data_IF_751774106786
#
_entry.id   IF_751774106786
#
_cell.length_a   1.000
_cell.length_b   1.000
_cell.length_c   1.000
_cell.angle_alpha   90.00
_cell.angle_beta   90.00
_cell.angle_gamma   90.00
#
_symmetry.space_group_name_H-M   'P 1'
#
loop_
_entity.id
_entity.type
_entity.pdbx_description
1 polymer ?
#
# COMPACT_ATOMS: atom_id res chain seq x y z
N UNK A 1 17.31 -2.82 17.84
CA UNK A 1 16.26 -1.55 18.33
C UNK A 1 14.51 -1.91 18.49
N UNK A 2 14.04 -1.73 19.98
CA UNK A 2 12.32 -2.29 19.17
C UNK A 2 11.58 -1.31 18.66
N UNK A 3 11.65 -1.77 17.46
CA UNK A 3 10.59 -1.25 16.35
C UNK A 3 9.62 -1.44 16.84
N UNK A 4 8.09 -0.84 16.97
CA UNK A 4 6.92 -0.90 16.91
C UNK A 4 6.73 -1.38 15.02
N UNK A 5 5.70 -1.96 14.79
CA UNK A 5 5.30 -2.25 13.19
C UNK A 5 4.74 -0.86 12.87
N UNK A 6 3.89 0.35 13.98
CA UNK A 6 3.50 1.27 13.54
C UNK A 6 4.61 2.20 12.81
N UNK A 7 5.81 2.20 13.44
CA UNK A 7 7.00 3.25 13.31
C UNK A 7 7.50 3.35 12.03
N UNK A 8 6.69 2.29 11.15
CA UNK A 8 7.44 2.01 9.59
C UNK A 8 6.16 1.72 8.54
N UNK A 9 5.58 2.08 9.16
CA UNK A 9 3.93 2.23 8.33
C UNK A 9 3.49 3.35 8.12
N UNK A 10 4.11 4.03 7.21
CA UNK A 10 3.46 4.87 6.52
C UNK A 10 2.08 5.66 6.46
N UNK A 11 1.24 4.65 6.60
CA UNK A 11 0.00 5.11 6.79
C UNK A 11 -0.81 3.50 7.73
N UNK A 12 -0.54 3.60 9.09
CA UNK A 12 -1.44 2.46 10.04
C UNK A 12 -2.87 3.22 9.77
N UNK A 13 -3.91 2.36 9.83
CA UNK A 13 -5.39 3.05 10.20
C UNK A 13 -5.80 4.15 9.57
N UNK A 14 -4.98 5.13 8.96
CA UNK A 14 -5.55 6.31 8.46
C UNK A 14 -6.29 5.93 6.84
N UNK A 15 -8.09 6.07 6.47
CA UNK A 15 -8.38 5.80 5.43
C UNK A 15 -7.67 6.08 4.63
N UNK A 16 -7.29 5.57 3.29
CA UNK A 16 -6.80 5.61 1.80
C UNK A 16 -8.21 6.99 1.33
N UNK A 17 -7.31 8.25 1.12
CA UNK A 17 -8.31 9.28 1.02
C UNK A 17 -8.38 9.44 -0.75
N UNK A 18 -7.00 8.80 -1.46
CA UNK A 18 -7.27 9.21 -2.91
C UNK A 18 -7.63 8.48 -3.57
N UNK A 19 -8.74 9.39 -4.53
CA UNK A 19 -9.17 8.44 -5.53
C UNK A 19 -8.80 8.88 -6.97
N UNK A 20 -9.13 8.08 -7.88
CA UNK A 20 -8.95 8.22 -9.49
C UNK A 20 -9.24 9.37 -9.69
N UNK A 21 -10.56 10.22 -9.50
CA UNK A 21 -10.97 11.43 -9.87
C UNK A 21 -10.32 12.44 -9.25
N UNK A 22 -9.69 12.16 -8.17
CA UNK A 22 -8.66 13.23 -7.30
C UNK A 22 -7.01 13.36 -7.98
N UNK A 23 -6.92 12.18 -8.68
CA UNK A 23 -5.43 11.95 -9.47
C UNK A 23 -5.81 12.35 -10.91
N UNK A 24 -6.73 12.51 -11.60
CA UNK A 24 -6.96 12.75 -12.73
C UNK A 24 -7.02 14.62 -12.66
N UNK A 25 -7.75 15.16 -11.98
CA UNK A 25 -7.51 16.42 -11.75
C UNK A 25 -6.41 17.16 -11.26
N UNK A 26 -5.48 16.29 -10.60
CA UNK A 26 -4.23 16.86 -9.82
C UNK A 26 -2.99 16.50 -10.92
N UNK A 27 -3.40 15.46 -11.69
CA UNK A 27 -1.73 14.81 -12.07
C UNK A 27 -2.09 14.71 -14.26
N UNK A 28 -2.56 15.77 -14.56
CA UNK A 28 -3.22 15.57 -16.04
C UNK A 28 -2.32 14.79 -16.84
N UNK A 29 -1.15 14.78 -16.63
CA UNK A 29 -0.15 13.73 -17.77
C UNK A 29 -0.27 12.11 -17.11
N UNK A 30 -0.73 11.68 -16.47
CA UNK A 30 -0.69 10.56 -16.43
C UNK A 30 -1.84 9.46 -16.14
N UNK A 31 -2.95 10.59 -16.87
CA UNK A 31 -4.06 10.22 -17.53
C UNK A 31 -4.56 8.37 -18.25
N UNK A 32 -3.31 8.37 -19.40
CA UNK A 32 -2.95 6.67 -19.25
C UNK A 32 -2.79 5.96 -18.34
N UNK A 33 -1.81 6.19 -17.80
CA UNK A 33 -1.71 5.28 -16.41
C UNK A 33 -3.02 4.97 -15.67
N UNK A 34 -3.76 6.10 -15.44
CA UNK A 34 -5.04 6.26 -14.39
C UNK A 34 -5.68 5.29 -15.42
N UNK A 35 -6.04 5.38 -16.35
CA UNK A 35 -6.43 4.19 -17.16
C UNK A 35 -6.24 3.23 -17.16
N UNK A 36 -5.14 2.43 -16.82
CA UNK A 36 -4.68 1.21 -16.64
C UNK A 36 -5.23 0.80 -15.35
N UNK A 37 -4.51 1.76 -14.45
CA UNK A 37 -4.88 1.33 -12.59
C UNK A 37 -6.07 0.95 -12.60
N UNK A 38 -7.28 1.65 -13.49
CA UNK A 38 -8.71 1.89 -12.80
C UNK A 38 -8.98 -0.25 -13.57
N UNK A 39 -8.16 -0.40 -14.65
CA UNK A 39 -8.53 -1.83 -15.14
C UNK A 39 -8.18 -3.04 -14.15
N UNK A 40 -6.78 -2.76 -13.29
CA UNK A 40 -6.25 -3.36 -12.51
C UNK A 40 -6.86 -3.39 -10.96
N UNK A 41 -7.46 -2.49 -10.70
CA UNK A 41 -8.25 -2.10 -9.68
C UNK A 41 -9.74 -3.02 -9.87
N UNK A 42 -10.08 -3.53 -10.69
CA UNK A 42 -11.54 -4.44 -10.73
C UNK A 42 -10.54 -5.74 -10.71
N UNK A 43 -9.61 -6.36 -10.38
CA UNK A 43 -8.85 -7.55 -10.50
C UNK A 43 -8.51 -7.87 -8.74
N UNK A 44 -8.55 -9.02 -8.84
CA UNK A 44 -7.61 -9.28 -7.07
C UNK A 44 -6.11 -9.55 -7.48
N UNK A 45 -5.33 -9.40 -8.33
CA UNK A 45 -3.96 -9.71 -8.83
C UNK A 45 -3.25 -8.56 -7.96
N UNK A 46 -2.00 -9.15 -7.69
CA UNK A 46 -0.74 -8.09 -7.32
C UNK A 46 -0.20 -7.20 -8.52
N UNK A 47 -0.25 -5.93 -8.16
CA UNK A 47 -0.30 -4.91 -8.81
C UNK A 47 0.58 -4.38 -8.79
N UNK A 48 2.17 -4.34 -9.47
CA UNK A 48 3.72 -3.55 -9.88
C UNK A 48 3.49 -2.02 -10.25
N UNK A 49 3.72 -0.79 -9.73
CA UNK A 49 3.96 -0.06 -10.49
C UNK A 49 5.42 0.60 -10.17
N UNK A 50 5.70 0.99 -11.08
CA UNK A 50 6.93 1.43 -11.89
C UNK A 50 7.21 3.24 -11.58
N UNK A 51 7.64 3.77 -10.94
CA UNK A 51 7.89 5.16 -10.79
C UNK A 51 8.98 5.53 -10.39
N UNK A 52 9.16 6.64 -10.81
CA UNK A 52 10.25 7.77 -9.83
C UNK A 52 9.72 8.12 -8.23
N UNK A 53 10.29 8.61 -7.36
CA UNK A 53 9.90 8.85 -6.26
C UNK A 53 8.92 9.76 -6.15
N UNK A 54 7.77 9.82 -5.52
CA UNK A 54 6.99 10.90 -5.43
C UNK A 54 5.46 10.49 -4.74
N UNK A 55 4.70 11.48 -4.32
CA UNK A 55 3.29 11.78 -3.66
C UNK A 55 2.84 10.89 -4.54
N UNK A 56 2.60 11.15 -5.98
CA UNK A 56 2.02 9.90 -7.31
C UNK A 56 1.72 8.99 -6.70
N UNK A 57 3.06 8.29 -6.73
CA UNK A 57 3.30 6.70 -6.19
C UNK A 57 1.82 6.09 -5.19
N UNK A 58 2.16 6.57 -3.95
CA UNK A 58 1.47 6.49 -2.69
C UNK A 58 -0.41 6.48 -3.32
N UNK A 59 -0.63 8.05 -3.97
CA UNK A 59 -1.47 7.99 -4.12
C UNK A 59 -2.69 7.27 -5.40
N UNK A 60 -1.73 6.95 -6.01
CA UNK A 60 -1.71 5.25 -7.32
C UNK A 60 -2.35 4.55 -6.70
N UNK A 61 -1.49 3.98 -5.66
CA UNK A 61 -2.20 2.59 -4.33
C UNK A 61 -3.37 2.69 -4.07
N UNK A 62 -3.85 4.06 -3.25
CA UNK A 62 -4.55 4.72 -2.85
C UNK A 62 -5.42 4.32 -3.74
N UNK A 63 -5.75 5.29 -4.76
CA UNK A 63 -6.74 5.14 -5.36
C UNK A 63 -6.92 3.90 -6.50
N UNK A 64 -6.10 2.78 -6.75
CA UNK A 64 -6.00 1.46 -6.95
C UNK A 64 -7.21 0.50 -5.73
N UNK A 65 -6.78 0.53 -4.33
CA UNK A 65 -7.77 0.34 -3.18
C UNK A 65 -9.17 0.44 -3.35
N UNK A 66 -9.20 2.25 -3.46
CA UNK A 66 -10.27 2.25 -3.48
C UNK A 66 -11.14 2.31 -5.16
N UNK A 67 -10.83 2.17 -6.20
CA UNK A 67 -11.14 1.48 -6.76
C UNK A 67 -11.93 -0.06 -7.20
N UNK A 68 -11.22 -0.55 -6.47
CA UNK A 68 -11.51 -2.12 -5.95
C UNK A 68 -12.97 -2.50 -5.06
N UNK A 69 -13.32 -3.81 -5.05
CA UNK A 69 -14.13 -4.58 -4.35
C UNK A 69 -13.53 -4.62 -3.11
N UNK A 70 -12.39 -3.83 -2.61
CA UNK A 70 -11.43 -4.17 -1.31
C UNK A 70 -11.97 -2.24 -0.27
N UNK A 71 -12.53 -1.37 -1.43
CA UNK A 71 -12.55 0.10 -0.74
C UNK A 71 -13.12 0.10 0.75
N UNK A 72 -12.95 0.78 1.66
CA UNK A 72 -13.28 0.41 2.88
C UNK A 72 -12.94 -0.70 3.77
N UNK A 73 -12.05 -1.24 2.81
CA UNK A 73 -11.12 -2.33 4.39
C UNK A 73 -9.74 -1.72 4.79
N UNK A 74 -8.77 -2.55 5.12
CA UNK A 74 -7.87 -2.31 5.70
C UNK A 74 -6.78 -1.61 4.49
N UNK A 75 -6.48 -0.57 4.33
CA UNK A 75 -5.00 -0.04 3.59
C UNK A 75 -3.77 -0.11 4.16
N UNK A 76 -2.89 -0.45 4.05
CA UNK A 76 -1.25 0.27 4.45
C UNK A 76 -0.22 0.17 3.32
N UNK A 77 0.72 1.35 3.81
CA UNK A 77 1.66 1.03 3.39
C UNK A 77 3.07 1.19 4.33
N UNK A 78 3.76 0.08 3.80
CA UNK A 78 5.35 -0.32 4.51
C UNK A 78 6.15 0.45 3.78
N UNK A 79 7.39 0.76 3.95
CA UNK A 79 8.46 0.83 3.21
C UNK A 79 9.75 0.15 3.80
N UNK A 80 10.33 -0.97 2.62
CA UNK A 80 11.09 -1.94 3.08
C UNK A 80 12.82 -1.22 3.00
N UNK A 81 12.50 -0.22 2.23
CA UNK A 81 14.29 0.04 1.92
C UNK A 81 15.05 0.22 2.87
N UNK A 82 16.23 -0.28 3.21
CA UNK A 82 17.69 -0.05 4.27
C UNK A 82 16.98 -0.93 5.32
N UNK A 83 16.37 -1.77 5.43
CA UNK A 83 15.81 -3.08 6.37
C UNK A 83 16.80 -4.49 5.70
N UNK A 84 16.90 -4.46 6.98
CA UNK A 84 17.58 -6.22 6.61
C UNK A 84 16.80 -7.57 6.37
N UNK A 85 16.76 -8.09 5.86
CA UNK A 85 15.61 -9.79 5.70
C UNK A 85 15.49 -9.91 6.36
N UNK A 86 15.83 -10.17 7.94
CA UNK A 86 15.45 -10.56 9.11
C UNK A 86 14.31 -9.42 9.57
N UNK A 87 14.82 -8.07 9.72
CA UNK A 87 13.44 -6.55 10.02
C UNK A 87 12.30 -6.81 9.05
N UNK A 88 13.01 -7.08 7.43
CA UNK A 88 11.57 -7.03 6.06
C UNK A 88 10.67 -8.22 6.94
N UNK A 89 11.26 -9.38 7.34
CA UNK A 89 10.70 -10.69 7.35
C UNK A 89 9.39 -10.11 8.51
N UNK A 90 10.25 -9.84 9.88
CA UNK A 90 9.34 -9.93 11.41
C UNK A 90 8.41 -8.42 10.64
N UNK A 91 8.70 -7.78 10.15
CA UNK A 91 7.45 -6.23 9.89
C UNK A 91 6.68 -7.53 8.79
N UNK A 92 6.62 -7.91 7.66
CA UNK A 92 5.62 -8.33 6.78
C UNK A 92 4.99 -9.97 7.48
N UNK A 93 5.33 -10.52 8.11
CA UNK A 93 4.80 -11.68 8.90
C UNK A 93 4.87 -11.92 10.29
N UNK A 94 5.18 -11.03 10.81
CA UNK A 94 5.49 -10.97 12.25
C UNK A 94 6.19 -11.90 13.47
N UNK A 95 5.94 -11.78 14.59
CA UNK A 95 6.54 -13.54 15.18
C UNK A 95 5.62 -13.77 16.09
N UNK A 96 5.42 -15.10 15.39
CA UNK A 96 4.01 -15.74 16.25
C UNK A 96 4.53 -16.21 17.98
N UNK A 97 6.02 -16.56 17.93
CA UNK A 97 6.87 -16.80 19.43
C UNK A 97 6.05 -15.80 20.67
N UNK A 98 6.10 -14.57 19.82
CA UNK A 98 5.71 -13.40 20.49
C UNK A 98 4.40 -12.72 20.84
N UNK A 99 3.75 -13.43 19.89
CA UNK A 99 2.18 -13.06 19.73
C UNK A 99 2.09 -11.80 18.97
N UNK A 100 2.79 -11.66 18.11
CA UNK A 100 2.90 -10.23 16.91
C UNK A 100 2.39 -10.92 15.86
N UNK A 101 1.70 -10.07 15.49
CA UNK A 101 1.03 -10.21 13.70
C UNK A 101 1.61 -9.29 12.97
N UNK A 102 1.92 -9.44 11.57
CA UNK A 102 2.55 -8.93 10.82
C UNK A 102 1.61 -8.03 9.73
N UNK A 103 1.79 -7.21 8.95
CA UNK A 103 1.36 -6.55 8.15
C UNK A 103 0.79 -6.78 7.07
N UNK A 104 0.68 -8.11 6.88
CA UNK A 104 -0.11 -9.09 6.26
C UNK A 104 -1.11 -9.00 6.49
N UNK A 105 -1.03 -9.64 7.79
CA UNK A 105 -2.42 -9.85 8.63
C UNK A 105 -3.41 -8.59 8.91
N UNK A 106 -2.55 -7.53 9.21
CA UNK A 106 -3.33 -5.98 9.29
C UNK A 106 -4.07 -5.43 8.57
N UNK A 107 -3.35 -6.35 7.22
CA UNK A 107 -4.37 -5.85 5.68
C UNK A 107 -5.23 -7.18 5.34
N UNK A 108 -5.51 -7.70 6.53
CA UNK A 108 -6.29 -9.04 6.08
C UNK A 108 -7.59 -8.44 5.48
N UNK A 109 -8.33 -9.47 3.79
CA UNK A 109 -9.29 -8.81 3.32
C UNK A 109 -9.16 -7.28 2.59
N UNK A 110 -8.15 -6.72 2.96
CA UNK A 110 -7.67 -5.24 2.25
C UNK A 110 -6.64 -5.55 1.33
N UNK A 111 -5.69 -4.42 1.61
CA UNK A 111 -4.59 -4.08 0.63
C UNK A 111 -3.13 -3.56 1.49
N UNK A 112 -2.18 -4.27 0.84
CA UNK A 112 -1.23 -3.96 1.32
C UNK A 112 -0.15 -3.70 0.40
N UNK A 113 0.54 -2.45 0.24
CA UNK A 113 1.18 -1.67 -0.56
C UNK A 113 2.52 -2.42 -0.10
N UNK A 114 3.83 -2.16 -0.68
CA UNK A 114 5.33 -2.60 -0.85
C UNK A 114 5.84 -1.39 -1.03
N UNK A 115 6.50 -0.70 -0.93
CA UNK A 115 7.96 0.14 -1.01
C UNK A 115 9.37 -0.25 -1.20
N UNK A 116 9.99 -0.52 -2.17
CA UNK A 116 11.59 -0.96 -1.74
C UNK A 116 12.53 -0.17 -2.94
#
# INVERSE_FOLDING_TARGET
MNFKPSDIVLLHGDPAVATFEMLEHLFVDLKPELEKAKLYARSSSPVLIEASAGPELEMIGQAIHNGSDRKGKSYAVISLSGLTNEDQNRILFGDPRMGREGAIMDCNHGTLMIQG
#
